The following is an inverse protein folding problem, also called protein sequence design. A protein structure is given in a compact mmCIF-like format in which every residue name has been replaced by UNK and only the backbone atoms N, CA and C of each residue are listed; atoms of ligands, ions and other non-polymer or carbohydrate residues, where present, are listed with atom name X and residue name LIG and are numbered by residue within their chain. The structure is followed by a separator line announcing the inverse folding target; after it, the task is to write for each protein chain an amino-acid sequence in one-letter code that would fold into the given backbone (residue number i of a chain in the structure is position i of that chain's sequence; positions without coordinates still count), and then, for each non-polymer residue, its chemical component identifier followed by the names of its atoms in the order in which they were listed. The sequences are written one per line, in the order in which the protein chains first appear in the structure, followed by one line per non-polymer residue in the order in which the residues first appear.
data_IF_430883498415
#
_entry.id   IF_430883498415
#
_cell.length_a   1.000
_cell.length_b   1.000
_cell.length_c   1.000
_cell.angle_alpha   90.00
_cell.angle_beta   90.00
_cell.angle_gamma   90.00
#
_symmetry.space_group_name_H-M   'P 1'
#
loop_
_entity.id
_entity.type
_entity.pdbx_description
1 polymer ?
#
# COMPACT_ATOMS: atom_id res chain seq x y z
N UNK A 1 -1.23 -14.19 -18.39
CA UNK A 1 -0.39 -14.86 -16.96
C UNK A 1 -1.99 -15.19 -16.64
N UNK A 2 -2.16 -16.16 -16.01
CA UNK A 2 -3.57 -16.63 -15.11
C UNK A 2 -3.03 -16.80 -13.80
N UNK A 3 -3.88 -15.85 -12.47
CA UNK A 3 -3.33 -16.13 -11.33
C UNK A 3 -5.19 -16.75 -10.54
N UNK A 4 -5.05 -17.83 -9.99
CA UNK A 4 -5.78 -18.13 -9.22
C UNK A 4 -5.79 -18.16 -7.96
N UNK A 5 -6.90 -17.41 -7.30
CA UNK A 5 -6.98 -16.86 -5.60
C UNK A 5 -7.56 -18.24 -4.86
N UNK A 6 -7.17 -18.42 -4.02
CA UNK A 6 -8.09 -18.84 -2.83
C UNK A 6 -8.71 -17.95 -2.34
N UNK A 7 -10.00 -17.64 -2.07
CA UNK A 7 -11.00 -16.64 -1.14
C UNK A 7 -11.70 -17.06 0.14
N UNK A 8 -11.59 -16.80 0.84
CA UNK A 8 -12.53 -16.98 1.97
C UNK A 8 -14.49 -16.72 1.20
N UNK A 9 -15.12 -17.11 1.53
CA UNK A 9 -16.23 -16.94 1.19
C UNK A 9 -17.04 -15.25 1.59
N UNK A 10 -16.04 -14.39 2.53
CA UNK A 10 -16.65 -13.30 3.04
C UNK A 10 -15.72 -12.64 2.11
N UNK A 11 -14.27 -12.73 1.76
CA UNK A 11 -13.46 -12.02 0.72
C UNK A 11 -14.30 -11.89 -0.86
N UNK A 12 -14.82 -13.31 -1.39
CA UNK A 12 -15.40 -13.47 -2.63
C UNK A 12 -16.34 -12.64 -2.77
N UNK A 13 -17.25 -12.27 -1.58
CA UNK A 13 -18.65 -11.63 -1.39
C UNK A 13 -17.88 -10.14 -1.11
N UNK A 14 -17.15 -9.56 -0.74
CA UNK A 14 -16.84 -8.05 -0.76
C UNK A 14 -15.91 -8.09 -2.39
N UNK A 15 -15.79 -8.60 -3.05
CA UNK A 15 -15.17 -8.14 -4.19
C UNK A 15 -16.28 -8.01 -5.24
N UNK A 16 -17.19 -9.07 -5.29
CA UNK A 16 -18.52 -9.12 -5.85
C UNK A 16 -19.50 -7.86 -5.70
N UNK A 17 -19.41 -7.55 -4.22
CA UNK A 17 -19.99 -6.05 -3.76
C UNK A 17 -19.11 -5.00 -4.67
N UNK A 18 -17.73 -4.79 -4.62
CA UNK A 18 -17.03 -3.89 -5.10
C UNK A 18 -17.41 -3.76 -6.73
N UNK A 19 -16.99 -4.77 -7.30
CA UNK A 19 -17.23 -5.10 -8.94
C UNK A 19 -18.58 -4.62 -9.30
N UNK A 20 -19.92 -5.37 -8.50
CA UNK A 20 -21.16 -4.37 -8.99
C UNK A 20 -21.28 -2.93 -8.94
N UNK A 21 -20.01 -2.36 -7.49
CA UNK A 21 -20.34 -0.82 -7.77
C UNK A 21 -19.91 -0.44 -8.46
N UNK A 22 -18.60 -0.52 -8.93
CA UNK A 22 -17.79 0.09 -10.15
C UNK A 22 -18.12 -0.46 -11.48
N UNK A 23 -19.27 -1.46 -11.38
CA UNK A 23 -19.60 -1.97 -13.35
C UNK A 23 -18.17 -2.47 -13.88
N UNK A 24 -17.06 -3.60 -13.25
CA UNK A 24 -16.08 -3.95 -13.78
C UNK A 24 -16.32 -5.28 -12.95
N UNK A 25 -15.41 -6.43 -13.63
CA UNK A 25 -14.92 -7.61 -13.23
C UNK A 25 -14.42 -8.02 -11.63
N UNK A 26 -14.67 -8.96 -11.33
CA UNK A 26 -13.59 -9.17 -10.00
C UNK A 26 -12.42 -9.46 -9.88
N UNK A 27 -11.50 -9.74 -10.79
CA UNK A 27 -10.63 -9.45 -11.51
C UNK A 27 -9.71 -8.34 -11.73
N UNK A 28 -10.51 -7.69 -12.02
CA UNK A 28 -10.79 -6.19 -11.94
C UNK A 28 -10.11 -5.71 -10.52
N UNK A 29 -11.30 -5.44 -9.89
CA UNK A 29 -11.20 -5.38 -8.71
C UNK A 29 -10.05 -5.87 -7.94
N UNK A 30 -10.00 -6.90 -8.09
CA UNK A 30 -8.43 -7.62 -7.69
C UNK A 30 -7.43 -6.91 -8.02
N UNK A 31 -7.21 -6.97 -9.26
CA UNK A 31 -5.66 -5.86 -9.53
C UNK A 31 -5.74 -4.74 -9.19
N UNK A 32 -6.18 -3.65 -9.34
CA UNK A 32 -6.67 -2.25 -9.00
C UNK A 32 -6.48 -2.53 -7.49
N UNK A 33 -6.26 -2.91 -6.37
CA UNK A 33 -6.46 -3.69 -5.02
C UNK A 33 -5.33 -3.61 -5.10
N UNK A 34 -4.56 -4.46 -5.94
CA UNK A 34 -2.97 -4.83 -5.54
C UNK A 34 -2.51 -3.80 -5.96
N UNK A 35 -2.60 -2.62 -7.10
CA UNK A 35 -1.59 -1.54 -7.23
C UNK A 35 -1.86 -0.48 -6.35
N UNK A 36 -2.81 0.09 -5.83
CA UNK A 36 -3.27 0.43 -4.51
C UNK A 36 -2.04 0.25 -3.11
N UNK A 37 -2.65 -0.90 -3.51
CA UNK A 37 -1.53 -1.54 -1.83
C UNK A 37 -0.53 -1.37 -2.37
N UNK A 38 0.65 -1.87 -3.25
CA UNK A 38 1.99 -1.34 -3.96
C UNK A 38 2.21 -0.17 -3.87
N UNK A 39 1.79 0.88 -4.26
CA UNK A 39 1.56 2.76 -4.34
C UNK A 39 2.20 2.51 -2.93
N UNK A 40 0.68 2.64 -2.47
CA UNK A 40 1.11 2.76 -1.09
C UNK A 40 2.27 2.31 0.02
N UNK A 41 2.43 0.83 -0.20
CA UNK A 41 3.51 0.36 0.14
C UNK A 41 5.10 0.77 -0.23
N UNK A 42 5.26 1.62 -1.53
CA UNK A 42 6.17 1.94 -2.26
C UNK A 42 6.28 3.57 -1.37
N UNK A 43 4.98 4.00 -1.10
CA UNK A 43 5.38 5.54 -0.66
C UNK A 43 5.48 5.19 0.75
N UNK A 44 5.25 4.45 1.76
CA UNK A 44 5.60 4.25 3.09
C UNK A 44 7.00 3.75 3.05
N UNK A 45 7.93 2.90 2.56
CA UNK A 45 9.25 2.50 2.51
C UNK A 45 10.02 4.28 1.79
N UNK A 46 9.60 4.91 0.78
CA UNK A 46 10.49 5.97 0.82
C UNK A 46 10.31 7.00 2.01
N UNK A 47 9.33 6.93 2.66
CA UNK A 47 8.97 8.15 3.34
C UNK A 47 9.96 7.24 4.50
N UNK A 48 10.06 6.14 4.76
CA UNK A 48 10.72 5.62 5.81
C UNK A 48 12.64 5.85 5.45
N UNK A 49 12.92 6.13 3.89
CA UNK A 49 14.00 5.72 3.43
C UNK A 49 14.69 7.24 3.83
N UNK A 50 13.78 8.51 3.59
CA UNK A 50 14.05 9.89 3.17
C UNK A 50 14.08 9.90 5.03
N UNK A 51 13.11 9.28 6.02
CA UNK A 51 13.24 9.57 7.33
C UNK A 51 14.81 9.69 7.77
N UNK A 52 14.90 8.22 7.67
CA UNK A 52 15.95 7.45 7.69
C UNK A 52 17.38 8.08 7.96
N UNK A 53 17.52 9.00 6.99
CA UNK A 53 18.54 9.87 6.11
C UNK A 53 18.79 10.87 6.68
N UNK A 54 17.26 11.74 6.81
CA UNK A 54 17.22 13.19 7.56
C UNK A 54 17.42 12.94 9.35
N UNK A 55 17.38 12.00 10.18
CA UNK A 55 17.69 11.95 11.59
C UNK A 55 18.80 11.38 11.24
N UNK A 56 19.77 10.65 9.98
CA UNK A 56 21.27 10.70 10.32
C UNK A 56 21.85 11.69 10.15
N UNK A 57 21.41 12.48 9.16
CA UNK A 57 22.22 14.06 8.74
C UNK A 57 21.70 15.00 10.03
N UNK A 58 20.83 15.41 10.32
CA UNK A 58 20.21 16.51 10.69
C UNK A 58 19.90 16.03 12.48
N UNK A 59 20.10 15.25 12.69
CA UNK A 59 19.56 14.43 14.31
C UNK A 59 20.92 15.54 14.80
N UNK A 60 21.97 14.73 14.70
CA UNK A 60 23.17 15.38 15.48
C UNK A 60 23.23 16.72 15.64
N UNK A 61 22.96 17.45 14.90
CA UNK A 61 22.84 18.84 14.78
C UNK A 61 21.85 19.78 15.87
N UNK A 62 20.68 18.82 16.16
CA UNK A 62 18.94 19.26 16.62
C UNK A 62 19.55 19.20 18.12
N UNK A 63 20.22 17.93 18.50
CA UNK A 63 20.66 17.44 19.41
C UNK A 63 21.59 18.42 20.20
N UNK A 64 22.57 19.14 19.88
CA UNK A 64 23.64 19.97 20.00
C UNK A 64 22.40 21.31 19.66
N UNK A 65 21.81 22.08 19.22
CA UNK A 65 20.83 22.74 19.28
C UNK A 65 19.50 22.77 20.74
N UNK A 66 19.48 21.75 21.05
CA UNK A 66 18.46 21.68 21.97
C UNK A 66 19.06 21.75 23.76
N UNK A 67 20.61 21.76 23.74
CA UNK A 67 21.37 21.84 24.56
C UNK A 67 21.72 23.83 24.82
#
# INVERSE_FOLDING_TARGET
MTMTLRLSDEDDARLTKMAQAEGISKNEVAVRAIRERAERFASNDEVRRLTREAVQQYGPLLDRLAQ
#
